data_IF_411180285445
#
_entry.id   IF_411180285445
#
_cell.length_a   1.000
_cell.length_b   1.000
_cell.length_c   1.000
_cell.angle_alpha   90.00
_cell.angle_beta   90.00
_cell.angle_gamma   90.00
#
_symmetry.space_group_name_H-M   'P 1'
#
loop_
_entity.id
_entity.type
_entity.pdbx_description
1 polymer ?
#
# COMPACT_ATOMS: atom_id res chain seq x y z
N UNK A 1 2.40 -3.00 -1.64
CA UNK A 1 3.00 -3.60 -0.91
C UNK A 1 4.46 -3.44 -1.60
N UNK A 2 5.40 -3.55 -0.66
CA UNK A 2 6.88 -2.98 -1.01
C UNK A 2 7.88 -4.50 -1.26
N UNK A 3 9.22 -4.08 -1.46
CA UNK A 3 10.05 -4.94 -2.14
C UNK A 3 9.84 -6.12 -1.20
N UNK A 4 9.77 -6.19 0.46
CA UNK A 4 9.89 -7.17 0.89
C UNK A 4 9.36 -8.41 1.02
N UNK A 5 7.62 -7.81 0.86
CA UNK A 5 7.06 -9.22 0.21
C UNK A 5 7.46 -9.57 -0.93
N UNK A 6 7.71 -9.18 -2.37
CA UNK A 6 8.38 -9.83 -3.43
C UNK A 6 9.66 -10.39 -3.00
N UNK A 7 10.33 -10.13 -2.76
CA UNK A 7 12.09 -10.85 -1.48
C UNK A 7 10.95 -12.20 -1.43
N UNK A 8 9.92 -11.87 -0.48
CA UNK A 8 9.73 -13.03 0.34
C UNK A 8 9.35 -13.91 -0.37
N UNK A 9 8.92 -13.99 -1.82
CA UNK A 9 8.04 -15.08 -2.45
C UNK A 9 9.30 -15.22 -3.58
N UNK A 10 10.39 -14.84 -3.71
CA UNK A 10 11.19 -14.84 -4.38
C UNK A 10 12.27 -15.82 -3.81
N UNK A 11 12.52 -15.70 -2.63
CA UNK A 11 13.32 -16.35 -1.67
C UNK A 11 12.55 -17.92 -1.16
N UNK A 12 11.26 -18.11 -1.60
CA UNK A 12 10.55 -19.39 -1.07
C UNK A 12 10.21 -19.37 0.31
N UNK A 13 10.32 -17.94 1.56
CA UNK A 13 9.62 -17.86 2.21
C UNK A 13 8.21 -18.14 2.39
N UNK A 14 7.41 -17.53 1.11
CA UNK A 14 5.80 -17.94 0.85
C UNK A 14 5.87 -18.23 -0.15
N UNK A 15 4.63 -19.23 -0.63
CA UNK A 15 4.03 -19.75 -1.85
C UNK A 15 3.50 -18.61 -2.50
N UNK A 16 2.88 -17.97 -1.97
CA UNK A 16 1.91 -16.51 -2.61
C UNK A 16 1.83 -15.53 -2.04
N UNK A 17 1.84 -14.32 -2.22
CA UNK A 17 1.99 -12.80 -2.68
C UNK A 17 0.69 -12.49 -3.11
N UNK A 18 -0.08 -11.11 -2.26
CA UNK A 18 -1.36 -10.76 -2.43
C UNK A 18 -0.99 -9.24 -2.69
N UNK A 19 -1.09 -8.38 -3.71
CA UNK A 19 -0.96 -6.83 -3.56
C UNK A 19 0.21 -6.40 -3.79
N UNK A 20 0.79 -7.22 -4.25
CA UNK A 20 2.19 -7.00 -4.85
C UNK A 20 2.08 -6.02 -5.85
N UNK A 21 3.33 -4.87 -6.23
CA UNK A 21 3.50 -3.95 -7.27
C UNK A 21 3.62 -4.91 -8.95
N UNK A 22 3.57 -4.97 -9.48
CA UNK A 22 3.96 -5.85 -11.01
C UNK A 22 5.12 -5.05 -11.60
N UNK A 23 6.00 -3.87 -11.26
CA UNK A 23 7.13 -3.41 -11.37
C UNK A 23 8.35 -4.21 -11.34
N UNK A 24 8.30 -5.43 -10.52
CA UNK A 24 9.63 -6.13 -10.20
C UNK A 24 9.63 -6.66 -11.46
N UNK A 25 11.45 -6.59 -11.38
CA UNK A 25 11.77 -8.10 -12.41
C UNK A 25 11.97 -9.57 -12.04
N UNK A 26 11.37 -10.37 -12.98
CA UNK A 26 10.62 -11.86 -12.74
C UNK A 26 11.65 -12.70 -12.98
N UNK A 27 12.74 -12.88 -11.93
CA UNK A 27 13.66 -13.76 -11.61
C UNK A 27 13.64 -15.33 -13.05
N UNK A 28 12.16 -15.40 -13.18
CA UNK A 28 11.16 -16.43 -13.97
C UNK A 28 11.13 -17.58 -12.28
N UNK A 29 10.17 -18.71 -12.89
CA UNK A 29 9.49 -19.28 -11.94
C UNK A 29 8.44 -18.76 -11.50
N UNK A 30 8.02 -17.22 -11.48
CA UNK A 30 6.91 -16.46 -11.13
C UNK A 30 5.86 -16.35 -11.67
N UNK A 31 4.41 -17.53 -11.43
CA UNK A 31 3.53 -16.70 -11.83
C UNK A 31 2.95 -14.92 -11.45
N UNK A 32 2.09 -14.33 -12.50
CA UNK A 32 2.36 -13.19 -11.69
C UNK A 32 0.53 -12.83 -12.59
N UNK A 33 -0.59 -12.32 -11.32
CA UNK A 33 -2.41 -12.00 -12.38
C UNK A 33 -2.41 -11.06 -11.72
N UNK A 34 -3.06 -10.36 -12.63
CA UNK A 34 -3.82 -8.72 -11.67
C UNK A 34 -4.55 -9.06 -10.80
N UNK A 35 -4.43 -8.31 -9.69
CA UNK A 35 -5.66 -8.31 -8.81
C UNK A 35 -6.75 -7.21 -8.96
N UNK A 36 -6.31 -6.05 -9.14
CA UNK A 36 -7.02 -5.00 -9.07
C UNK A 36 -6.18 -3.55 -8.94
N UNK A 37 -6.91 -2.06 -9.35
CA UNK A 37 -6.39 -1.11 -8.44
C UNK A 37 -6.66 -0.27 -7.49
N UNK A 38 -5.66 0.17 -7.02
CA UNK A 38 -5.87 0.86 -5.65
C UNK A 38 -6.00 2.80 -5.59
N UNK A 39 -6.51 3.16 -5.63
CA UNK A 39 -6.16 4.36 -5.35
C UNK A 39 -5.48 4.89 -3.92
N UNK A 40 -4.83 5.64 -4.25
CA UNK A 40 -3.95 6.26 -2.81
C UNK A 40 -4.65 7.96 -2.49
N UNK A 41 -5.50 8.71 -1.43
CA UNK A 41 -5.51 9.79 -1.21
C UNK A 41 -4.52 10.35 -0.21
N UNK A 42 -4.33 11.45 -0.16
CA UNK A 42 -3.66 12.93 0.55
C UNK A 42 -4.37 12.71 1.66
N UNK A 43 -4.10 12.76 3.11
CA UNK A 43 -4.77 13.34 3.62
C UNK A 43 -3.66 13.94 5.06
N UNK A 44 -4.55 14.59 6.13
CA UNK A 44 -4.27 15.25 6.95
C UNK A 44 -5.13 15.24 8.04
N UNK A 45 -4.69 15.18 9.36
CA UNK A 45 -5.66 15.74 10.66
C UNK A 45 -6.49 16.84 10.57
N UNK A 46 -7.69 16.98 10.62
CA UNK A 46 -8.05 18.52 10.92
C UNK A 46 -7.10 19.42 11.73
N UNK A 47 -6.37 19.41 12.91
CA UNK A 47 -5.33 20.20 13.21
C UNK A 47 -4.20 20.64 12.66
N UNK A 48 -4.21 19.63 11.24
CA UNK A 48 -2.79 19.64 10.65
C UNK A 48 -2.53 21.12 9.86
N UNK A 49 -1.48 21.84 9.90
CA UNK A 49 -1.47 23.16 9.38
C UNK A 49 -1.98 22.90 7.70
N UNK A 50 -1.38 22.17 6.96
CA UNK A 50 -2.03 21.66 5.61
C UNK A 50 -3.66 21.47 5.35
N UNK A 51 -3.78 21.33 6.50
CA UNK A 51 -5.92 21.36 6.41
C UNK A 51 -5.98 22.66 6.26
N UNK A 52 -5.55 23.77 6.55
CA UNK A 52 -5.76 25.22 6.73
C UNK A 52 -5.91 25.62 5.24
N UNK A 53 -4.78 25.31 4.31
CA UNK A 53 -4.67 25.26 3.02
C UNK A 53 -5.83 25.64 2.29
N UNK A 54 -5.71 26.44 1.34
CA UNK A 54 -7.05 26.07 0.09
C UNK A 54 -6.15 25.60 -0.80
N UNK A 55 -6.73 25.40 -2.07
CA UNK A 55 -6.23 24.74 -3.55
C UNK A 55 -5.85 23.60 -3.03
N UNK A 56 -4.72 23.04 -4.53
CA UNK A 56 -3.87 21.72 -4.22
C UNK A 56 -2.85 22.54 -3.91
N UNK A 57 -2.19 21.40 -3.05
CA UNK A 57 -0.93 21.44 -2.31
C UNK A 57 0.48 21.12 -3.40
N UNK A 58 1.41 22.38 -3.23
CA UNK A 58 2.11 22.15 -4.12
C UNK A 58 3.70 21.45 -3.46
N UNK A 59 4.32 21.19 -3.89
CA UNK A 59 5.61 20.17 -3.64
C UNK A 59 6.48 20.63 -2.57
N UNK A 60 6.09 22.63 -3.12
CA UNK A 60 6.89 23.50 -2.26
C UNK A 60 6.67 23.51 -0.77
N UNK A 61 5.32 23.46 -0.58
CA UNK A 61 4.54 23.43 0.61
C UNK A 61 4.70 22.08 1.61
N UNK A 62 4.63 20.99 0.75
CA UNK A 62 4.73 19.96 1.27
C UNK A 62 6.02 19.39 2.13
N UNK A 63 7.02 19.60 1.31
CA UNK A 63 8.27 19.38 1.67
C UNK A 63 8.95 20.01 3.24
N UNK A 64 8.22 21.10 3.93
CA UNK A 64 7.82 21.71 5.16
C UNK A 64 7.49 20.58 6.20
N UNK A 65 6.37 19.91 5.74
CA UNK A 65 5.91 18.99 6.32
C UNK A 65 6.32 17.68 6.49
N UNK A 66 6.17 16.87 7.85
CA UNK A 66 6.80 15.50 7.66
C UNK A 66 5.92 14.51 7.00
N UNK A 67 6.60 13.97 6.34
CA UNK A 67 5.64 12.58 5.77
C UNK A 67 5.99 11.68 6.68
N UNK A 68 4.65 10.61 6.71
CA UNK A 68 4.44 9.80 7.14
C UNK A 68 4.42 8.63 5.89
N UNK A 69 5.70 7.54 6.37
CA UNK A 69 6.23 6.63 5.50
C UNK A 69 6.24 5.34 6.02
N UNK A 70 5.45 4.34 5.45
CA UNK A 70 5.70 2.47 5.67
C UNK A 70 7.21 2.08 5.60
N UNK A 71 7.67 1.36 6.08
CA UNK A 71 8.31 0.59 6.14
C UNK A 71 8.73 -0.08 5.41
N UNK A 72 9.50 -0.36 4.51
CA UNK A 72 9.55 -1.81 3.53
C UNK A 72 10.48 -2.78 4.28
N UNK A 73 10.02 -4.08 4.10
CA UNK A 73 10.56 -4.73 4.97
C UNK A 73 11.89 -5.42 4.45
N UNK A 74 12.05 -5.37 3.12
CA UNK A 74 13.20 -6.07 2.51
C UNK A 74 14.66 -5.86 2.97
N UNK A 75 15.38 -6.92 2.99
CA UNK A 75 16.25 -7.15 3.46
C UNK A 75 17.67 -7.74 2.67
N UNK A 76 17.57 -8.28 1.47
CA UNK A 76 18.38 -8.05 0.32
C UNK A 76 18.07 -7.26 -1.21
N UNK A 77 17.06 -7.00 -1.24
CA UNK A 77 16.35 -5.78 -1.97
C UNK A 77 16.64 -4.85 -1.70
N UNK A 78 16.77 -3.74 -2.11
CA UNK A 78 17.19 -2.18 -2.06
C UNK A 78 15.79 -1.42 -1.60
N UNK A 79 15.44 -1.60 -0.37
CA UNK A 79 14.65 -0.66 0.28
C UNK A 79 13.77 0.09 -0.50
N UNK A 80 12.01 0.27 -0.91
CA UNK A 80 11.63 1.14 -1.55
C UNK A 80 10.64 1.87 -0.71
N UNK A 81 10.78 3.23 -0.50
CA UNK A 81 9.77 4.02 -0.06
C UNK A 81 8.96 5.24 -1.25
N UNK A 82 8.02 5.15 -0.97
CA UNK A 82 6.96 5.65 -2.19
C UNK A 82 6.38 6.88 -1.63
N UNK A 83 6.35 7.69 -2.69
CA UNK A 83 5.58 9.35 -2.34
C UNK A 83 6.27 10.24 -1.10
N UNK A 84 7.95 10.42 -1.13
CA UNK A 84 8.11 10.97 -0.45
C UNK A 84 8.94 12.42 -1.14
N UNK A 85 9.39 13.64 -0.99
CA UNK A 85 10.18 14.52 -1.38
C UNK A 85 11.77 14.83 -1.20
N UNK A 86 12.25 15.06 -2.10
CA UNK A 86 13.80 14.79 -1.53
C UNK A 86 13.74 16.15 -0.43
N UNK A 87 14.64 15.79 1.01
CA UNK A 87 14.75 16.87 1.38
C UNK A 87 13.68 16.64 2.53
N UNK A 88 12.43 16.00 2.52
CA UNK A 88 11.59 16.24 3.51
C UNK A 88 11.89 15.05 4.49
N UNK A 89 11.13 15.91 5.71
CA UNK A 89 11.10 14.86 6.76
C UNK A 89 10.35 13.86 7.44
N UNK A 90 10.78 12.58 7.45
CA UNK A 90 9.96 11.47 7.50
C UNK A 90 10.25 10.46 8.38
N UNK A 91 8.44 10.39 9.34
CA UNK A 91 7.97 9.44 10.25
C UNK A 91 8.16 7.98 9.48
N UNK A 92 9.37 6.93 9.98
CA UNK A 92 8.98 5.94 9.30
C UNK A 92 8.48 5.23 10.52
N UNK A 93 7.11 4.44 9.64
CA UNK A 93 6.31 3.58 10.56
C UNK A 93 6.47 1.61 10.19
N UNK A 94 5.73 1.01 10.78
CA UNK A 94 6.00 -0.67 10.54
C UNK A 94 5.40 -1.15 9.41
N UNK A 95 4.01 -0.38 9.57
CA UNK A 95 2.94 -0.35 8.94
C UNK A 95 1.79 0.73 8.59
N UNK A 96 0.79 0.17 7.45
CA UNK A 96 -0.34 1.10 7.16
C UNK A 96 -1.41 1.90 8.10
N UNK A 97 -1.46 0.87 9.12
CA UNK A 97 -2.16 0.85 10.44
C UNK A 97 -1.32 1.98 11.03
N UNK A 98 -0.37 1.86 11.75
CA UNK A 98 0.72 2.73 12.36
C UNK A 98 0.60 4.34 11.41
N UNK A 99 0.53 3.63 10.02
CA UNK A 99 0.68 5.30 9.41
C UNK A 99 -0.60 5.95 9.48
N UNK A 100 -1.75 5.20 9.70
CA UNK A 100 -3.33 5.65 9.77
C UNK A 100 -3.25 6.46 11.28
N UNK A 101 -2.85 5.50 12.35
CA UNK A 101 -2.91 6.54 13.35
C UNK A 101 -1.64 7.39 13.83
N UNK A 102 -0.89 7.69 12.64
CA UNK A 102 0.78 9.14 13.13
C UNK A 102 -0.68 10.19 12.12
N UNK A 103 -1.27 9.55 11.22
CA UNK A 103 -1.70 10.75 10.39
C UNK A 103 -3.27 11.08 11.26
N UNK A 104 -3.71 10.24 11.96
CA UNK A 104 -5.23 10.47 12.68
C UNK A 104 -4.41 11.92 13.72
N UNK A 105 -3.67 11.43 14.70
CA UNK A 105 -2.65 12.35 15.74
C UNK A 105 -1.94 13.52 15.28
N UNK A 106 -1.99 13.68 13.87
CA UNK A 106 -1.24 14.80 13.01
C UNK A 106 0.12 15.07 13.26
N UNK A 107 0.65 13.63 13.33
CA UNK A 107 2.26 13.49 13.35
C UNK A 107 2.95 13.74 11.98
N UNK A 108 2.20 13.89 11.19
CA UNK A 108 2.66 14.24 9.53
C UNK A 108 1.50 13.91 8.38
N UNK A 109 1.69 13.96 7.62
CA UNK A 109 0.82 14.09 6.48
C UNK A 109 1.45 12.97 5.36
N UNK A 110 0.50 12.46 4.27
CA UNK A 110 0.75 11.37 3.41
C UNK A 110 -0.32 10.64 2.51
N UNK A 111 -0.29 9.98 1.45
CA UNK A 111 -0.59 9.26 1.00
C UNK A 111 -1.57 7.52 1.65
N UNK A 112 -2.28 7.84 1.58
CA UNK A 112 -3.28 6.09 1.96
C UNK A 112 -4.09 5.61 1.31
N UNK A 113 -4.49 4.00 1.34
CA UNK A 113 -5.53 4.03 0.47
C UNK A 113 -6.72 4.48 0.49
N UNK A 114 -7.62 4.40 -0.34
CA UNK A 114 -8.83 5.96 -0.22
C UNK A 114 -9.69 4.44 0.70
N UNK A 115 -9.88 3.73 0.62
CA UNK A 115 -10.75 2.58 1.54
C UNK A 115 -10.23 2.41 3.06
N UNK A 116 -9.21 2.63 3.36
CA UNK A 116 -8.49 2.85 4.43
C UNK A 116 -8.70 4.09 5.00
N UNK A 117 -9.34 5.29 4.44
CA UNK A 117 -9.25 6.47 4.74
C UNK A 117 -10.86 6.84 4.84
N UNK A 118 -11.43 6.20 4.33
CA UNK A 118 -13.28 6.82 3.86
C UNK A 118 -13.85 6.88 5.08
N UNK A 119 -13.95 5.73 6.30
CA UNK A 119 -13.97 6.28 7.17
C UNK A 119 -13.75 7.17 8.15
N UNK A 120 -12.33 7.10 8.40
CA UNK A 120 -11.70 7.98 9.22
C UNK A 120 -12.23 10.01 8.56
N UNK A 121 -12.53 9.91 7.02
CA UNK A 121 -13.18 11.30 6.62
C UNK A 121 -14.56 11.48 6.81
N UNK A 122 -15.26 10.45 6.64
CA UNK A 122 -16.58 10.66 7.42
C UNK A 122 -16.89 11.27 8.90
N UNK A 123 -16.44 10.47 9.51
CA UNK A 123 -15.64 10.64 10.88
C UNK A 123 -15.13 12.27 11.28
N UNK A 124 -14.52 12.85 10.29
CA UNK A 124 -14.02 14.28 10.58
C UNK A 124 -12.93 14.09 11.04
N UNK A 125 -12.40 12.84 11.36
CA UNK A 125 -10.86 12.50 11.69
C UNK A 125 -9.89 12.76 10.73
N UNK A 126 -10.27 12.79 9.57
CA UNK A 126 -9.13 12.94 8.63
C UNK A 126 -9.59 13.48 7.54
N UNK A 127 -8.97 14.59 7.12
CA UNK A 127 -9.04 16.09 5.38
C UNK A 127 -8.70 15.14 4.20
N UNK A 128 -9.65 15.25 3.15
CA UNK A 128 -8.51 15.38 2.36
C UNK A 128 -8.49 16.43 2.01
N UNK A 129 -6.86 16.30 1.34
CA UNK A 129 -6.17 17.21 0.45
C UNK A 129 -6.02 16.73 -0.90
N UNK A 130 -6.33 17.99 -1.90
CA UNK A 130 -5.66 17.55 -2.88
C UNK A 130 -4.24 18.05 -3.11
N UNK A 131 -3.52 17.45 -3.97
CA UNK A 131 -2.24 17.45 -4.18
C UNK A 131 -1.78 18.21 -5.95
N UNK A 132 -0.98 18.98 -6.14
CA UNK A 132 -0.40 19.19 -7.61
C UNK A 132 -0.03 18.25 -8.32
N UNK A 133 0.69 16.99 -7.53
CA UNK A 133 1.16 15.60 -7.84
C UNK A 133 -0.22 14.83 -8.19
N UNK A 134 -0.39 14.23 -9.77
CA UNK A 134 -1.46 13.26 -9.48
C UNK A 134 -1.29 12.37 -8.46
N UNK A 135 -2.68 11.83 -7.75
CA UNK A 135 -2.79 11.12 -6.84
C UNK A 135 -2.00 9.39 -7.39
N UNK A 136 -1.45 8.85 -6.46
CA UNK A 136 -1.06 7.80 -6.90
C UNK A 136 -1.96 7.17 -6.73
N UNK A 137 -2.04 5.75 -8.61
CA UNK A 137 -2.54 4.55 -8.86
C UNK A 137 -1.56 3.53 -8.63
N UNK A 138 -2.52 2.55 -7.87
CA UNK A 138 -1.43 1.43 -7.69
C UNK A 138 -1.89 0.24 -8.12
N UNK A 139 -1.72 -0.62 -9.59
CA UNK A 139 -2.14 -1.96 -10.15
C UNK A 139 -1.09 -2.67 -9.28
N UNK A 140 -2.64 -3.73 -8.28
CA UNK A 140 -1.74 -4.46 -7.55
C UNK A 140 -2.04 -5.95 -8.32
N UNK A 141 -1.27 -6.61 -8.16
CA UNK A 141 -1.33 -7.81 -8.76
C UNK A 141 -1.45 -9.47 -7.14
N UNK A 142 -1.46 -10.54 -7.78
CA UNK A 142 -1.16 -11.50 -7.16
C UNK A 142 -0.22 -12.48 -7.72
N UNK A 143 0.93 -13.01 -6.84
CA UNK A 143 2.14 -13.77 -7.37
C UNK A 143 2.31 -15.21 -6.57
N UNK A 144 2.79 -15.97 -7.25
CA UNK A 144 2.90 -17.24 -6.62
C UNK A 144 4.08 -18.16 -7.58
N UNK A 145 4.66 -19.32 -7.20
CA UNK A 145 5.48 -19.90 -7.03
C UNK A 145 5.61 -20.73 -8.57
N UNK A 146 5.70 -20.78 -9.83
CA UNK A 146 5.24 -21.71 -10.89
C UNK A 146 5.95 -22.79 -10.12
N UNK A 147 5.36 -24.48 -10.20
CA UNK A 147 5.43 -25.57 -9.45
C UNK A 147 7.26 -25.93 -9.96
N UNK A 148 7.90 -26.24 -9.10
CA UNK A 148 9.38 -27.04 -9.16
C UNK A 148 8.58 -28.44 -8.38
N UNK A 149 8.26 -28.60 -8.39
CA UNK A 149 7.59 -30.24 -7.67
C UNK A 149 6.76 -31.21 -9.04
N UNK A 150 7.44 -32.49 -9.02
CA UNK A 150 5.75 -33.33 -9.73
C UNK A 150 4.84 -33.33 -9.50
N UNK A 151 4.44 -32.95 -7.78
CA UNK A 151 3.59 -33.28 -7.37
C UNK A 151 2.42 -32.08 -6.76
N UNK A 152 2.30 -31.11 -7.94
CA UNK A 152 1.80 -30.05 -8.32
C UNK A 152 1.54 -29.15 -7.16
N UNK A 153 0.88 -28.11 -7.38
CA UNK A 153 0.54 -27.24 -6.49
C UNK A 153 -0.20 -27.59 -5.60
N UNK A 154 -0.11 -27.37 -4.38
CA UNK A 154 -0.54 -27.44 -2.81
C UNK A 154 -1.42 -27.67 -2.49
N UNK A 155 -2.30 -27.98 -2.17
CA UNK A 155 -3.77 -28.00 -1.89
C UNK A 155 -4.01 -26.31 -1.28
N UNK A 156 -3.78 -25.92 -0.67
CA UNK A 156 -3.97 -24.43 0.15
C UNK A 156 -3.71 -23.48 -1.26
N UNK A 157 -2.94 -23.53 -1.82
CA UNK A 157 -2.58 -22.60 -2.90
C UNK A 157 -3.11 -22.61 -3.95
N UNK A 158 -3.91 -24.18 -4.26
CA UNK A 158 -4.88 -24.13 -5.78
C UNK A 158 -6.54 -23.52 -4.89
N UNK A 159 -6.28 -23.27 -3.83
CA UNK A 159 -7.58 -23.00 -3.04
C UNK A 159 -8.06 -21.19 -3.12
N UNK A 160 -6.37 -20.85 -2.51
CA UNK A 160 -6.33 -19.22 -2.63
C UNK A 160 -6.49 -19.03 -4.07
N UNK A 161 -5.88 -19.83 -5.04
CA UNK A 161 -5.50 -19.25 -6.64
C UNK A 161 -7.32 -19.31 -7.08
N UNK A 162 -8.15 -20.84 -6.79
CA UNK A 162 -9.30 -20.31 -7.02
C UNK A 162 -10.53 -19.31 -6.39
N UNK A 163 -9.93 -18.99 -5.59
CA UNK A 163 -10.98 -17.40 -4.40
C UNK A 163 -10.56 -16.30 -5.20
N UNK A 164 -9.10 -16.19 -5.64
CA UNK A 164 -8.69 -15.04 -6.54
C UNK A 164 -9.22 -14.65 -7.73
N UNK A 165 -9.74 -15.72 -8.09
CA UNK A 165 -10.30 -15.60 -9.58
C UNK A 165 -11.62 -15.02 -9.37
N UNK A 166 -12.40 -15.31 -7.92
CA UNK A 166 -13.46 -14.53 -7.92
C UNK A 166 -13.53 -13.10 -7.98
N UNK A 167 -14.44 -12.40 -8.56
CA UNK A 167 -14.51 -10.78 -8.66
C UNK A 167 -15.06 -10.37 -6.91
N UNK A 168 -15.74 -11.44 -6.54
CA UNK A 168 -16.35 -10.56 -5.30
C UNK A 168 -15.54 -10.64 -4.49
N UNK A 169 -14.37 -11.50 -3.92
CA UNK A 169 -12.76 -12.12 -2.99
C UNK A 169 -11.97 -11.05 -3.62
N UNK A 170 -11.73 -10.29 -5.10
CA UNK A 170 -11.16 -9.12 -5.20
C UNK A 170 -11.82 -8.17 -4.69
N UNK A 171 -12.88 -8.13 -4.31
CA UNK A 171 -13.65 -6.69 -4.29
C UNK A 171 -13.44 -6.78 -2.76
N UNK A 172 -13.68 -7.39 -2.32
CA UNK A 172 -13.64 -7.17 -0.91
C UNK A 172 -11.57 -7.20 -0.81
N UNK A 173 -11.02 -7.98 -0.91
CA UNK A 173 -9.25 -7.62 -0.61
C UNK A 173 -9.41 -5.85 -0.64
N UNK A 174 -9.91 -5.30 -1.90
CA UNK A 174 -9.33 -4.09 -2.37
C UNK A 174 -10.49 -3.02 -1.83
N UNK A 175 -11.83 -3.48 -0.98
CA UNK A 175 -12.31 -2.10 -0.70
C UNK A 175 -12.96 -2.50 0.61
N UNK A 176 -12.74 -3.56 1.57
CA UNK A 176 -13.56 -4.28 2.32
C UNK A 176 -12.53 -4.11 3.56
N UNK A 177 -12.03 -2.66 4.03
CA UNK A 177 -11.03 -3.05 4.82
C UNK A 177 -11.70 -2.63 6.57
N UNK A 178 -12.66 -2.18 6.62
CA UNK A 178 -13.42 -1.91 7.66
C UNK A 178 -13.45 -2.97 8.81
N UNK A 179 -13.46 -4.50 8.42
CA UNK A 179 -13.79 -5.44 9.36
C UNK A 179 -12.62 -6.32 9.90
N UNK A 180 -11.27 -5.87 9.49
CA UNK A 180 -10.18 -6.52 9.52
C UNK A 180 -9.15 -5.81 10.72
N UNK A 181 -9.49 -5.22 10.98
CA UNK A 181 -9.01 -3.72 12.30
C UNK A 181 -9.54 -4.34 13.50
N UNK A 182 -9.17 -4.93 14.61
CA UNK A 182 -9.40 -5.29 15.74
C UNK A 182 -9.29 -3.80 16.51
#
# INVERSE_FOLDING_TARGET
MLAGTWEALVTGQVDLAIGISGEYANPGGIELRPLGELAFVFRVAPHHPLALLQGPLEDAQLVHHRAVAVADTAQRMTPITVNLLPGQDVLTVPSMRSKMEALLRGLGCGFVPEPFARAQIEAGRLVHKETARASPLARLHYAWRAERSALGLGRALQWWLAQLESPVTRLALLERHAGLLP
#
